data_IF_084312961845
#
_entry.id   IF_084312961845
#
_cell.length_a   1.000
_cell.length_b   1.000
_cell.length_c   1.000
_cell.angle_alpha   90.00
_cell.angle_beta   90.00
_cell.angle_gamma   90.00
#
_symmetry.space_group_name_H-M   'P 1'
#
loop_
_entity.id
_entity.type
_entity.pdbx_description
1 polymer ?
#
# COMPACT_ATOMS: atom_id res chain seq x y z
N UNK A 1 -5.28 27.61 9.67
CA UNK A 1 -3.85 26.16 9.40
C UNK A 1 -4.01 25.80 10.64
N UNK A 2 -3.75 24.94 11.20
CA UNK A 2 -2.91 23.87 11.88
C UNK A 2 -1.89 24.08 11.63
N UNK A 3 -0.91 24.73 11.89
CA UNK A 3 0.65 24.50 11.31
C UNK A 3 1.08 22.83 11.84
N UNK A 4 0.82 22.79 13.07
CA UNK A 4 0.69 21.03 13.82
C UNK A 4 0.47 20.50 12.65
N UNK A 5 -0.40 20.49 11.62
CA UNK A 5 -1.44 19.46 10.87
C UNK A 5 -0.39 19.40 9.34
N UNK A 6 0.30 20.38 9.35
CA UNK A 6 0.63 20.20 8.01
C UNK A 6 2.36 19.87 8.39
N UNK A 7 2.97 19.90 9.67
CA UNK A 7 4.68 19.09 9.81
C UNK A 7 3.66 18.08 10.21
N UNK A 8 2.86 17.75 10.45
CA UNK A 8 2.70 16.21 10.76
C UNK A 8 2.98 15.61 9.31
N UNK A 9 2.26 15.77 8.23
CA UNK A 9 2.20 15.19 7.15
C UNK A 9 3.56 15.48 6.44
N UNK A 10 4.29 16.49 6.75
CA UNK A 10 5.70 17.03 6.03
C UNK A 10 6.21 15.63 6.89
N UNK A 11 6.60 15.42 7.96
CA UNK A 11 7.57 14.18 8.67
C UNK A 11 6.68 13.10 8.10
N UNK A 12 5.33 12.44 7.76
CA UNK A 12 4.90 12.01 7.38
C UNK A 12 5.27 10.90 5.80
N UNK A 13 5.24 12.12 5.16
CA UNK A 13 5.29 11.76 3.70
C UNK A 13 6.86 11.71 3.71
N UNK A 14 8.22 12.34 4.40
CA UNK A 14 9.43 12.07 4.52
C UNK A 14 9.73 10.60 4.96
N UNK A 15 8.94 10.29 5.92
CA UNK A 15 9.29 9.09 6.24
C UNK A 15 8.98 7.72 5.29
N UNK A 16 7.79 8.46 4.50
CA UNK A 16 7.05 7.27 3.44
C UNK A 16 8.31 7.19 2.44
N UNK A 17 8.78 8.11 1.93
CA UNK A 17 9.79 8.03 1.21
C UNK A 17 11.01 7.95 1.10
N UNK A 18 11.53 7.88 2.51
CA UNK A 18 12.56 7.61 3.30
C UNK A 18 12.63 6.06 3.60
N UNK A 19 11.68 5.45 3.65
CA UNK A 19 11.73 4.03 4.26
C UNK A 19 11.30 3.19 3.34
N UNK A 20 10.33 3.67 1.76
CA UNK A 20 10.48 2.76 0.69
C UNK A 20 11.59 2.98 -0.26
N UNK A 21 11.99 4.09 -0.18
CA UNK A 21 13.40 3.93 -1.08
C UNK A 21 14.46 3.36 -0.66
N UNK A 22 14.75 2.82 0.84
CA UNK A 22 15.60 2.34 1.86
C UNK A 22 15.43 0.98 1.21
N UNK A 23 14.00 0.65 1.07
CA UNK A 23 13.47 -1.20 0.78
C UNK A 23 13.36 -1.30 -0.34
N UNK A 24 13.34 -0.07 -1.62
CA UNK A 24 13.65 -0.56 -2.58
C UNK A 24 15.29 -0.68 -3.37
N UNK A 25 15.92 -0.27 -2.35
CA UNK A 25 17.54 -0.19 -2.32
C UNK A 25 18.06 -1.71 -2.58
N UNK A 26 17.33 -2.14 -1.19
CA UNK A 26 17.33 -3.57 -1.12
C UNK A 26 16.89 -4.52 -1.48
N UNK A 27 15.68 -4.19 -1.83
CA UNK A 27 15.03 -5.42 -3.41
C UNK A 27 15.87 -5.59 -4.08
N UNK A 28 16.32 -4.39 -4.81
CA UNK A 28 17.02 -4.45 -5.79
C UNK A 28 18.58 -5.22 -5.88
N UNK A 29 19.14 -4.73 -4.54
CA UNK A 29 20.36 -5.95 -4.23
C UNK A 29 19.59 -7.69 -4.04
N UNK A 30 19.23 -7.53 -3.61
CA UNK A 30 18.61 -9.36 -3.18
C UNK A 30 17.82 -10.10 -4.29
N UNK A 31 17.13 -9.16 -5.32
CA UNK A 31 16.48 -9.44 -6.68
C UNK A 31 17.88 -9.59 -7.71
N UNK A 32 18.85 -8.97 -7.51
CA UNK A 32 19.98 -9.28 -8.22
C UNK A 32 20.58 -10.26 -8.16
N UNK A 33 21.00 -11.08 -6.73
CA UNK A 33 21.42 -12.04 -5.64
C UNK A 33 20.53 -13.03 -6.08
N UNK A 34 19.24 -13.17 -5.93
CA UNK A 34 18.01 -14.25 -5.93
C UNK A 34 17.80 -14.65 -6.88
N UNK A 35 17.50 -13.73 -8.05
CA UNK A 35 16.80 -13.88 -9.35
C UNK A 35 15.90 -13.90 -8.94
N UNK A 36 14.76 -13.94 -7.86
CA UNK A 36 13.22 -14.16 -7.52
C UNK A 36 12.36 -13.00 -8.09
N UNK A 37 11.00 -13.41 -9.75
CA UNK A 37 10.66 -12.73 -9.86
C UNK A 37 9.68 -12.57 -8.80
N UNK A 38 9.16 -12.63 -7.40
CA UNK A 38 8.41 -12.45 -6.77
C UNK A 38 8.34 -11.20 -6.13
N UNK A 39 9.60 -10.71 -5.62
CA UNK A 39 10.24 -9.71 -4.95
C UNK A 39 10.24 -8.49 -6.11
N UNK A 40 9.82 -8.69 -7.29
CA UNK A 40 9.58 -7.25 -8.37
C UNK A 40 7.95 -6.74 -7.93
N UNK A 41 7.39 -7.76 -7.36
CA UNK A 41 6.23 -7.05 -6.79
C UNK A 41 6.20 -6.46 -5.64
N UNK A 42 7.01 -6.81 -4.90
CA UNK A 42 7.62 -6.02 -3.16
C UNK A 42 8.11 -5.20 -3.90
N UNK A 43 9.26 -4.99 -4.82
CA UNK A 43 9.74 -3.74 -5.58
C UNK A 43 8.73 -2.47 -5.53
N UNK A 44 7.68 -2.93 -6.94
CA UNK A 44 6.46 -2.17 -7.92
C UNK A 44 5.75 -1.45 -5.89
N UNK A 45 5.67 -1.99 -5.35
CA UNK A 45 5.15 -1.67 -4.39
C UNK A 45 5.85 -0.55 -3.47
N UNK A 46 7.17 -0.85 -3.16
CA UNK A 46 7.85 0.13 -2.53
C UNK A 46 8.02 1.48 -3.43
N UNK A 47 7.83 1.48 -5.16
CA UNK A 47 8.15 2.46 -5.55
C UNK A 47 6.55 3.24 -5.58
N UNK A 48 5.80 2.22 -5.64
CA UNK A 48 4.11 2.93 -5.47
C UNK A 48 4.16 3.97 -4.11
N UNK A 49 4.62 3.24 -3.21
CA UNK A 49 4.48 3.79 -1.49
C UNK A 49 5.36 5.12 -2.15
N UNK A 50 6.51 5.30 -2.52
CA UNK A 50 7.19 6.51 -2.39
C UNK A 50 6.66 7.51 -3.59
N UNK A 51 5.65 7.19 -4.37
CA UNK A 51 5.25 8.45 -4.87
C UNK A 51 4.07 9.03 -3.88
N UNK A 52 3.50 7.68 -3.32
CA UNK A 52 1.81 8.07 -2.05
C UNK A 52 2.81 9.48 -1.51
N UNK A 53 3.88 9.19 -1.07
CA UNK A 53 5.29 10.26 -0.31
C UNK A 53 5.13 11.37 -1.00
N UNK A 54 5.56 11.40 -1.99
CA UNK A 54 5.85 12.38 -2.98
C UNK A 54 4.63 13.02 -3.08
N UNK A 55 3.49 12.73 -3.33
CA UNK A 55 2.02 12.87 -4.00
C UNK A 55 1.43 13.70 -2.19
N UNK A 56 1.23 12.82 -1.52
CA UNK A 56 1.28 13.64 0.17
C UNK A 56 1.87 14.67 0.60
N UNK A 57 3.30 15.26 -0.09
CA UNK A 57 3.76 16.61 0.38
C UNK A 57 3.54 17.35 -0.26
N UNK A 58 2.45 17.24 -1.28
CA UNK A 58 2.09 18.77 -1.78
C UNK A 58 0.82 18.93 -0.63
N UNK A 59 0.29 18.22 -0.27
CA UNK A 59 -0.59 18.29 1.28
C UNK A 59 -0.48 18.87 2.55
N UNK A 60 1.67 18.45 2.19
CA UNK A 60 1.90 19.12 3.21
C UNK A 60 1.99 20.78 3.40
N UNK A 61 2.31 20.85 2.19
CA UNK A 61 3.13 22.48 1.66
C UNK A 61 1.92 23.15 1.71
N UNK A 62 0.25 22.70 1.61
CA UNK A 62 -1.01 23.40 1.21
C UNK A 62 -1.30 24.18 2.72
N UNK A 63 -1.31 22.82 3.70
CA UNK A 63 -1.38 23.50 5.10
C UNK A 63 -0.45 24.03 5.70
N UNK A 64 1.23 24.50 5.43
CA UNK A 64 1.80 25.47 5.84
C UNK A 64 1.74 26.38 5.28
N UNK A 65 1.17 26.87 3.95
CA UNK A 65 1.48 27.68 3.68
C UNK A 65 -0.01 28.35 2.83
N UNK A 66 -0.84 28.35 3.90
CA UNK A 66 -1.83 28.94 3.82
C UNK A 66 -1.65 30.41 4.26
N UNK A 67 -2.05 32.06 3.57
CA UNK A 67 -3.34 31.86 2.04
C UNK A 67 -2.62 31.92 0.69
N UNK A 68 -2.32 30.15 0.71
CA UNK A 68 -1.96 30.17 -1.11
C UNK A 68 -3.55 29.54 -1.82
N UNK A 69 -3.63 30.42 -2.78
CA UNK A 69 -4.85 29.60 -3.68
C UNK A 69 -4.00 29.29 -4.94
N UNK A 70 -4.07 27.94 -5.29
CA UNK A 70 -3.57 27.45 -6.10
C UNK A 70 -4.82 27.30 -7.42
N UNK A 71 -4.29 27.42 -8.51
CA UNK A 71 -4.84 26.96 -9.84
C UNK A 71 -6.03 26.28 -10.07
N UNK A 72 -7.10 26.44 -10.49
CA UNK A 72 -8.15 25.11 -10.35
C UNK A 72 -6.72 23.85 -10.89
N UNK A 73 -6.58 24.03 -12.58
CA UNK A 73 -5.65 23.38 -13.03
C UNK A 73 -4.97 22.66 -12.27
N UNK A 74 -4.23 23.29 -11.66
CA UNK A 74 -3.53 22.89 -10.44
C UNK A 74 -3.64 21.53 -9.14
N UNK A 75 -4.49 22.40 -8.77
CA UNK A 75 -5.22 21.39 -7.59
C UNK A 75 -6.04 20.10 -8.54
N UNK A 76 -6.39 20.11 -9.27
CA UNK A 76 -7.19 18.52 -10.17
C UNK A 76 -5.82 17.97 -10.73
N UNK A 77 -4.87 18.70 -10.69
CA UNK A 77 -3.48 17.26 -11.53
C UNK A 77 -2.48 16.43 -10.51
N UNK A 78 -3.01 17.45 -9.22
CA UNK A 78 -2.45 17.35 -8.24
C UNK A 78 -3.66 16.41 -7.15
N UNK A 79 -4.60 16.37 -7.35
CA UNK A 79 -5.52 15.33 -6.88
C UNK A 79 -5.70 14.28 -7.64
N UNK A 80 -5.35 13.92 -8.92
CA UNK A 80 -5.19 12.88 -9.49
C UNK A 80 -4.12 12.23 -8.96
N UNK A 81 -2.90 13.14 -9.22
CA UNK A 81 -1.29 12.03 -9.20
C UNK A 81 -1.16 11.77 -7.54
N UNK A 82 -2.22 12.40 -5.97
CA UNK A 82 -2.81 11.79 -5.36
C UNK A 82 -3.42 10.30 -5.16
N UNK A 83 -4.75 10.66 -6.45
CA UNK A 83 -5.72 9.20 -6.70
C UNK A 83 -4.96 8.18 -7.39
N UNK A 84 -3.99 9.02 -8.61
CA UNK A 84 -3.52 7.31 -9.07
C UNK A 84 -2.22 6.57 -8.18
N UNK A 85 -1.26 7.65 -7.15
CA UNK A 85 -0.21 6.90 -6.82
C UNK A 85 -0.92 5.74 -5.46
N UNK A 86 -2.06 6.56 -4.69
CA UNK A 86 -2.84 5.81 -3.75
C UNK A 86 -3.07 4.24 -4.57
N UNK A 87 -4.08 4.40 -5.92
CA UNK A 87 -4.48 3.24 -6.47
C UNK A 87 -3.22 2.73 -6.90
N UNK A 88 -1.63 2.91 -7.43
CA UNK A 88 -0.98 1.78 -8.12
C UNK A 88 -0.77 1.14 -7.05
N UNK A 89 -0.47 1.97 -5.12
CA UNK A 89 0.08 0.95 -4.11
C UNK A 89 -1.28 0.20 -3.60
N UNK A 90 -2.23 -0.04 -2.97
CA UNK A 90 -3.63 -0.80 -3.48
C UNK A 90 -3.44 -2.10 -4.36
N UNK A 91 -3.42 -1.81 -5.53
CA UNK A 91 -3.33 -2.78 -6.51
C UNK A 91 -1.83 -3.27 -6.17
N UNK A 92 -0.70 -2.83 -6.37
CA UNK A 92 0.32 -3.67 -5.69
C UNK A 92 0.18 -4.58 -4.23
N UNK A 93 -0.82 -4.23 -3.39
CA UNK A 93 -0.51 -4.94 -2.78
C UNK A 93 -1.49 -5.97 -2.71
N UNK A 94 -2.81 -6.00 -3.37
CA UNK A 94 -3.21 -7.05 -4.12
C UNK A 94 -2.66 -8.18 -4.81
N UNK A 95 -1.40 -7.23 -6.02
CA UNK A 95 -0.68 -8.08 -6.10
C UNK A 95 0.02 -9.12 -5.60
N UNK A 96 0.81 -8.45 -4.11
CA UNK A 96 1.61 -8.79 -3.33
C UNK A 96 0.85 -10.33 -2.69
N UNK A 97 -0.26 -9.75 -2.05
CA UNK A 97 -1.51 -10.85 -1.41
C UNK A 97 -1.27 -12.02 -2.61
N UNK A 98 -1.61 -11.93 -3.83
CA UNK A 98 -2.39 -12.82 -4.92
C UNK A 98 -0.85 -13.86 -5.14
N UNK A 99 0.52 -13.05 -5.23
CA UNK A 99 1.42 -13.97 -5.43
C UNK A 99 2.05 -14.69 -4.52
N UNK A 100 1.58 -13.70 -3.25
CA UNK A 100 1.71 -14.76 -2.13
C UNK A 100 0.64 -16.36 -2.28
N UNK A 101 -0.41 -15.98 -1.90
CA UNK A 101 -1.29 -16.68 -2.12
C UNK A 101 -0.98 -18.03 -2.95
N UNK A 102 -0.22 -17.52 -4.46
CA UNK A 102 -0.67 -18.67 -5.26
C UNK A 102 0.68 -19.14 -4.92
N UNK A 103 2.19 -18.98 -4.47
CA UNK A 103 3.17 -19.49 -3.90
C UNK A 103 3.06 -20.80 -2.77
N UNK A 104 2.11 -20.29 -2.02
CA UNK A 104 1.60 -21.14 -1.00
C UNK A 104 0.60 -22.43 -1.44
N UNK A 105 -0.14 -21.54 -2.26
CA UNK A 105 -1.82 -22.88 -3.08
C UNK A 105 -1.15 -24.12 -4.27
N UNK A 106 -0.12 -22.99 -4.85
CA UNK A 106 0.12 -24.34 -6.19
C UNK A 106 1.71 -23.95 -6.22
N UNK A 107 2.59 -24.30 -5.00
CA UNK A 107 4.34 -24.64 -5.19
C UNK A 107 4.78 -24.65 -6.31
N UNK A 108 4.93 -26.01 -6.88
CA UNK A 108 5.03 -26.42 -8.14
C UNK A 108 4.89 -25.57 -9.47
N UNK A 109 3.10 -25.30 -9.27
CA UNK A 109 3.26 -24.67 -10.89
C UNK A 109 3.66 -23.08 -10.29
N UNK A 110 3.42 -22.70 -9.35
CA UNK A 110 4.13 -21.14 -9.39
C UNK A 110 5.01 -20.85 -9.98
N UNK A 111 6.36 -21.72 -10.41
CA UNK A 111 7.60 -21.18 -10.79
C UNK A 111 7.48 -21.44 -12.52
N UNK A 112 6.03 -22.30 -12.89
CA UNK A 112 5.99 -22.16 -14.38
C UNK A 112 5.05 -21.01 -14.08
N UNK A 113 4.11 -21.08 -13.77
CA UNK A 113 3.28 -19.00 -13.31
C UNK A 113 4.26 -17.92 -13.43
N UNK A 114 4.52 -17.79 -12.65
CA UNK A 114 5.44 -16.72 -12.06
C UNK A 114 6.78 -16.58 -12.79
N UNK A 115 6.50 -15.75 -14.67
CA UNK A 115 7.53 -15.31 -15.54
C UNK A 115 7.48 -14.07 -15.60
N UNK A 116 8.95 -13.77 -15.71
CA UNK A 116 9.06 -12.38 -16.03
C UNK A 116 8.64 -11.54 -17.08
N UNK A 117 7.59 -12.16 -18.34
CA UNK A 117 7.03 -11.11 -18.79
C UNK A 117 5.44 -11.17 -18.45
N UNK A 118 4.97 -12.18 -17.84
CA UNK A 118 3.77 -12.29 -16.86
C UNK A 118 3.77 -11.48 -15.94
N UNK A 119 4.77 -11.45 -14.84
CA UNK A 119 5.06 -9.97 -14.40
C UNK A 119 5.64 -8.62 -14.64
N UNK A 120 5.85 -8.38 -16.10
CA UNK A 120 5.64 -7.29 -16.57
C UNK A 120 4.48 -6.51 -16.83
N UNK A 121 4.02 -7.61 -17.67
CA UNK A 121 2.62 -7.79 -18.30
C UNK A 121 1.51 -7.12 -16.86
N UNK A 122 1.63 -7.66 -15.85
CA UNK A 122 0.92 -7.43 -15.08
C UNK A 122 1.52 -6.23 -14.18
N UNK A 123 2.53 -5.82 -14.00
CA UNK A 123 2.47 -4.11 -13.85
C UNK A 123 2.53 -3.33 -14.68
N UNK A 124 2.67 -3.15 -15.75
CA UNK A 124 2.20 -1.93 -16.97
C UNK A 124 0.72 -2.21 -17.05
N UNK A 125 -0.20 -3.14 -16.54
CA UNK A 125 -1.14 -3.48 -16.67
C UNK A 125 -2.09 -2.55 -15.44
N UNK A 126 -0.81 -2.64 -14.22
CA UNK A 126 -1.66 -1.86 -13.11
C UNK A 126 -1.51 -0.30 -13.17
N UNK A 127 0.31 0.31 -13.91
CA UNK A 127 0.46 1.10 -13.99
C UNK A 127 -0.95 2.04 -14.95
N UNK A 128 -0.98 0.96 -15.95
CA UNK A 128 -2.13 1.73 -16.66
C UNK A 128 -3.53 2.14 -16.32
N UNK A 129 -3.91 0.88 -14.97
CA UNK A 129 -5.51 0.95 -14.60
C UNK A 129 -5.31 2.00 -13.45
N UNK A 130 -4.27 2.31 -12.58
CA UNK A 130 -4.26 3.62 -11.79
C UNK A 130 -3.89 4.43 -12.46
N UNK A 131 -3.52 4.86 -13.40
CA UNK A 131 -3.73 6.05 -14.42
C UNK A 131 -4.99 6.65 -14.51
N UNK A 132 -5.57 5.47 -15.10
CA UNK A 132 -6.95 5.76 -16.04
C UNK A 132 -7.68 5.96 -14.34
N UNK A 133 -7.52 5.51 -13.08
CA UNK A 133 -8.49 5.59 -12.25
C UNK A 133 -8.31 7.47 -11.63
N UNK A 134 -6.98 7.69 -11.65
CA UNK A 134 -6.41 9.08 -10.57
C UNK A 134 -7.14 10.14 -11.76
N UNK A 135 -6.68 10.06 -13.24
CA UNK A 135 -6.41 11.11 -14.56
C UNK A 135 -8.05 11.11 -14.83
N UNK A 136 -8.58 10.24 -14.85
CA UNK A 136 -9.89 10.17 -15.45
C UNK A 136 -11.08 11.65 -15.37
N UNK A 137 -10.84 12.38 -14.27
CA UNK A 137 -11.47 13.68 -14.14
C UNK A 137 -10.78 14.70 -15.05
N UNK A 138 -9.38 14.35 -15.19
CA UNK A 138 -8.31 15.38 -16.21
C UNK A 138 -9.01 15.23 -17.18
N UNK A 139 -9.35 14.20 -17.74
CA UNK A 139 -9.72 13.87 -19.28
C UNK A 139 -10.91 14.21 -19.42
N UNK A 140 -12.32 13.85 -18.29
CA UNK A 140 -13.63 14.26 -18.34
C UNK A 140 -14.34 15.40 -17.30
N UNK A 141 -14.11 16.47 -17.76
CA UNK A 141 -14.43 17.61 -17.02
C UNK A 141 -15.77 17.19 -16.19
N UNK A 142 -17.34 16.61 -16.60
CA UNK A 142 -17.95 15.97 -16.11
C UNK A 142 -17.96 15.62 -14.50
N UNK A 143 -16.58 14.65 -14.34
CA UNK A 143 -16.55 14.68 -13.01
C UNK A 143 -15.40 15.24 -12.25
N UNK A 144 -15.13 16.89 -12.54
CA UNK A 144 -14.61 17.89 -11.75
C UNK A 144 -15.47 18.38 -11.21
N UNK A 145 -15.51 19.31 -10.09
CA UNK A 145 -15.77 20.45 -9.63
C UNK A 145 -15.26 21.65 -9.16
N UNK A 146 -16.11 22.52 -10.42
CA UNK A 146 -15.54 24.05 -10.15
C UNK A 146 -15.50 24.72 -9.06
N UNK A 147 -14.80 25.15 -8.22
CA UNK A 147 -14.30 26.17 -6.73
C UNK A 147 -13.77 27.15 -7.23
N UNK A 148 -14.62 28.21 -7.43
CA UNK A 148 -13.26 29.57 -7.39
C UNK A 148 -12.62 30.07 -6.54
N UNK A 149 -12.98 29.57 -5.00
CA UNK A 149 -11.96 30.37 -4.06
C UNK A 149 -12.10 29.04 -2.70
N UNK A 150 -11.68 27.97 -3.17
CA UNK A 150 -11.19 27.15 -2.13
C UNK A 150 -9.90 26.60 -2.05
N UNK A 151 -9.89 25.98 -0.81
CA UNK A 151 -8.58 24.80 -0.38
C UNK A 151 -8.43 23.54 -1.56
N UNK A 152 -7.54 23.22 -1.87
CA UNK A 152 -6.89 22.40 -2.84
C UNK A 152 -7.70 20.92 -1.85
N UNK A 153 -8.68 20.59 -2.07
CA UNK A 153 -9.31 19.45 -1.37
C UNK A 153 -9.61 18.25 -2.32
N UNK A 154 -9.21 16.43 -1.96
CA UNK A 154 -9.85 15.74 -2.33
C UNK A 154 -11.76 15.71 -2.84
N UNK A 155 -12.48 16.42 -1.91
CA UNK A 155 -13.91 16.76 -1.78
C UNK A 155 -14.22 17.87 -2.60
N UNK A 156 -13.46 18.66 -2.78
CA UNK A 156 -13.68 20.35 -3.03
C UNK A 156 -13.38 20.23 -5.05
N UNK A 157 -12.29 19.52 -5.09
CA UNK A 157 -11.78 19.20 -6.22
C UNK A 157 -12.46 18.34 -7.75
N UNK A 158 -13.33 17.03 -7.36
CA UNK A 158 -13.93 16.07 -7.74
C UNK A 158 -15.42 15.98 -7.55
N UNK A 159 -15.82 15.85 -8.93
CA UNK A 159 -17.55 15.38 -8.44
C UNK A 159 -18.37 14.43 -7.72
N UNK A 160 -19.11 14.43 -6.58
CA UNK A 160 -19.19 13.15 -5.64
C UNK A 160 -19.58 11.87 -6.42
N UNK A 161 -19.75 11.56 -7.87
CA UNK A 161 -20.31 10.76 -8.49
C UNK A 161 -18.77 9.82 -9.06
N UNK A 162 -18.09 10.92 -9.30
CA UNK A 162 -16.43 10.18 -9.63
C UNK A 162 -16.05 9.44 -8.48
N UNK A 163 -16.17 10.01 -7.07
CA UNK A 163 -15.84 9.48 -5.87
C UNK A 163 -16.39 8.21 -5.35
N UNK A 164 -17.61 8.13 -5.96
CA UNK A 164 -18.67 6.98 -5.99
C UNK A 164 -17.89 5.61 -6.61
N UNK A 165 -17.94 6.49 -7.66
CA UNK A 165 -17.18 5.30 -8.79
C UNK A 165 -16.25 4.95 -8.09
N UNK A 166 -15.30 5.36 -7.98
CA UNK A 166 -13.87 5.04 -7.63
C UNK A 166 -14.16 3.69 -5.94
N UNK A 167 -14.70 4.06 -5.40
CA UNK A 167 -15.07 3.42 -4.29
C UNK A 167 -15.97 2.11 -4.60
N UNK A 168 -16.95 2.26 -5.16
CA UNK A 168 -17.85 0.91 -5.97
C UNK A 168 -17.38 0.15 -6.52
N UNK A 169 -16.83 0.80 -7.56
CA UNK A 169 -16.25 -0.02 -8.43
C UNK A 169 -14.07 0.02 -8.59
N UNK A 170 -13.82 0.80 -7.58
CA UNK A 170 -12.01 0.13 -7.35
C UNK A 170 -12.33 -0.50 -6.06
N UNK A 171 -12.36 0.17 -5.19
CA UNK A 171 -12.43 0.11 -3.47
C UNK A 171 -12.58 -1.08 -3.06
N UNK A 172 -14.43 -1.46 -3.02
CA UNK A 172 -15.27 -2.57 -2.65
C UNK A 172 -14.59 -3.70 -3.31
N UNK A 173 -14.69 -3.60 -4.56
CA UNK A 173 -13.86 -5.39 -5.25
C UNK A 173 -12.88 -5.84 -4.76
N UNK A 174 -11.31 -4.72 -4.65
CA UNK A 174 -10.52 -4.72 -3.69
C UNK A 174 -9.96 -5.18 -2.67
N UNK A 175 -11.25 -4.72 -1.87
CA UNK A 175 -11.50 -5.28 0.08
C UNK A 175 -11.91 -6.54 -0.36
N UNK A 176 -13.23 -6.82 -1.00
CA UNK A 176 -13.67 -8.43 -0.94
C UNK A 176 -13.13 -9.54 -1.84
N UNK A 177 -11.63 -9.15 -2.47
CA UNK A 177 -10.63 -9.96 -2.90
C UNK A 177 -9.76 -10.08 -1.87
N UNK A 178 -9.40 -9.15 -1.32
CA UNK A 178 -8.39 -9.16 0.01
C UNK A 178 -9.14 -9.71 1.52
N UNK A 179 -10.44 -9.95 1.20
CA UNK A 179 -10.96 -10.48 2.56
C UNK A 179 -10.87 -11.97 2.39
N UNK A 180 -11.48 -11.87 0.93
CA UNK A 180 -11.45 -13.50 0.69
C UNK A 180 -10.28 -14.16 0.55
N UNK A 181 -9.02 -13.40 0.49
CA UNK A 181 -7.28 -13.84 0.53
C UNK A 181 -6.76 -14.24 2.07
N UNK A 182 -7.40 -13.28 3.20
CA UNK A 182 -7.09 -12.65 4.48
C UNK A 182 -7.90 -14.34 5.07
N UNK A 183 -8.91 -14.51 4.78
CA UNK A 183 -9.94 -16.16 5.28
C UNK A 183 -9.09 -17.04 4.82
N UNK A 184 -8.96 -17.16 3.24
CA UNK A 184 -8.17 -18.23 2.83
C UNK A 184 -6.75 -18.70 3.94
N UNK A 185 -5.87 -17.48 3.69
CA UNK A 185 -4.20 -18.04 4.26
C UNK A 185 -4.81 -17.87 5.94
N UNK A 186 -6.00 -17.77 6.62
CA UNK A 186 -5.96 -18.22 8.14
C UNK A 186 -6.03 -19.33 7.78
N UNK A 187 -7.14 -19.73 7.53
CA UNK A 187 -7.42 -21.30 6.76
C UNK A 187 -6.16 -22.23 7.09
N UNK A 188 -5.07 -21.92 5.63
CA UNK A 188 -4.15 -22.88 5.31
C UNK A 188 -3.56 -22.88 7.04
N UNK A 189 -2.85 -21.53 7.51
CA UNK A 189 -2.07 -21.48 9.00
C UNK A 189 -2.58 -22.01 10.26
N UNK A 190 -4.34 -22.14 9.69
CA UNK A 190 -4.97 -23.23 11.28
C UNK A 190 -4.66 -24.58 11.36
N UNK A 191 -5.22 -24.65 9.88
CA UNK A 191 -4.69 -26.54 9.48
C UNK A 191 -3.44 -26.53 9.65
N UNK A 192 -2.26 -25.82 9.38
CA UNK A 192 -1.16 -26.24 9.58
C UNK A 192 -0.53 -26.19 10.66
N UNK A 193 -0.93 -25.11 11.72
CA UNK A 193 -0.82 -25.66 13.24
C UNK A 193 -1.27 -26.83 13.62
N UNK A 194 -2.36 -26.92 13.50
CA UNK A 194 -3.17 -28.37 13.61
C UNK A 194 -2.51 -30.11 13.49
N UNK A 195 -1.80 -29.72 11.90
CA UNK A 195 -0.66 -30.72 11.80
C UNK A 195 -0.13 -30.95 12.56
N UNK A 196 0.85 -29.93 12.24
CA UNK A 196 2.35 -29.66 13.44
C UNK A 196 1.90 -30.48 15.04
N UNK A 197 0.20 -30.08 15.65
CA UNK A 197 -0.30 -30.36 16.78
C UNK A 197 0.04 -32.36 17.25
N UNK A 198 -0.88 -32.38 16.29
CA UNK A 198 -0.61 -33.93 15.82
C UNK A 198 0.42 -34.56 15.79
N UNK A 199 1.30 -34.11 14.79
CA UNK A 199 2.69 -34.70 14.64
C UNK A 199 3.39 -35.04 15.79
N UNK A 200 3.46 -33.79 16.89
CA UNK A 200 4.29 -33.80 17.89
C UNK A 200 3.62 -34.16 19.25
N UNK A 201 1.84 -34.78 19.17
CA UNK A 201 1.46 -35.75 19.75
C UNK A 201 1.60 -36.80 19.71
N UNK A 202 2.10 -37.17 18.56
CA UNK A 202 2.59 -38.96 17.99
C UNK A 202 4.26 -39.21 17.54
N UNK A 203 4.38 -38.35 18.75
CA UNK A 203 6.15 -38.46 19.26
C UNK A 203 7.04 -38.48 18.31
N UNK A 204 6.87 -38.18 16.88
CA UNK A 204 7.74 -37.92 15.81
C UNK A 204 8.00 -36.36 15.44
N UNK A 205 7.68 -35.51 16.53
CA UNK A 205 8.56 -34.52 16.15
C UNK A 205 10.04 -33.98 16.23
N UNK A 206 10.62 -34.88 16.45
CA UNK A 206 12.15 -34.57 16.52
C UNK A 206 13.32 -34.93 15.06
N UNK A 207 12.69 -35.46 14.98
CA UNK A 207 13.57 -36.29 13.60
C UNK A 207 13.64 -35.18 11.86
N UNK A 208 12.63 -34.07 11.91
CA UNK A 208 12.89 -33.51 10.45
C UNK A 208 13.39 -32.08 10.99
N UNK A 209 14.15 -31.45 9.54
CA UNK A 209 14.92 -30.28 10.23
C UNK A 209 13.30 -29.29 9.75
N UNK A 210 13.63 -28.19 10.45
CA UNK A 210 12.57 -27.09 10.20
C UNK A 210 12.06 -27.05 8.68
N UNK A 211 10.66 -27.57 8.03
CA UNK A 211 10.79 -27.34 6.35
C UNK A 211 10.87 -26.03 6.30
N UNK A 212 10.99 -26.34 4.60
CA UNK A 212 10.07 -24.76 4.35
C UNK A 212 8.75 -23.98 4.78
N UNK A 213 7.89 -24.94 4.70
CA UNK A 213 6.40 -24.40 5.89
C UNK A 213 7.08 -23.34 6.51
N UNK A 214 8.10 -23.10 7.54
CA UNK A 214 8.42 -22.40 8.27
C UNK A 214 8.73 -20.69 8.04
N UNK A 215 9.14 -20.81 6.91
CA UNK A 215 9.05 -19.53 5.78
C UNK A 215 8.21 -19.18 5.15
N UNK A 216 7.67 -19.88 5.03
CA UNK A 216 6.37 -19.20 3.93
C UNK A 216 5.09 -18.79 5.19
N UNK A 217 5.34 -19.55 6.12
CA UNK A 217 4.16 -19.19 7.45
C UNK A 217 4.57 -18.19 7.94
N UNK A 218 5.94 -17.37 7.86
CA UNK A 218 6.42 -16.34 8.34
C UNK A 218 6.17 -15.03 7.29
N UNK A 219 6.33 -15.50 6.01
CA UNK A 219 5.79 -14.91 4.77
C UNK A 219 4.62 -14.47 4.78
N UNK A 220 3.58 -15.53 4.59
CA UNK A 220 1.92 -15.46 5.25
C UNK A 220 1.59 -14.47 6.16
N UNK A 221 2.63 -15.08 7.17
CA UNK A 221 1.79 -13.52 8.56
C UNK A 221 2.51 -12.60 7.98
N UNK A 222 3.29 -12.16 7.31
CA UNK A 222 3.52 -10.80 6.84
C UNK A 222 2.37 -10.06 6.16
N UNK A 223 2.09 -11.26 5.20
CA UNK A 223 1.06 -10.61 4.47
C UNK A 223 -0.46 -10.42 4.98
N UNK A 224 -0.55 -11.05 5.62
CA UNK A 224 -1.54 -11.27 6.20
C UNK A 224 -1.82 -10.09 7.20
N UNK A 225 -0.39 -9.33 7.70
CA UNK A 225 -0.74 -8.61 8.39
C UNK A 225 -1.03 -7.17 7.76
N UNK A 226 -0.07 -7.11 6.31
CA UNK A 226 -0.37 -5.78 5.45
C UNK A 226 -1.51 -5.98 4.90
N UNK A 227 -2.22 -6.70 4.70
CA UNK A 227 -3.99 -6.86 4.46
C UNK A 227 -4.57 -6.04 5.50
N UNK A 228 -4.34 -6.64 6.43
CA UNK A 228 -5.38 -6.11 8.09
C UNK A 228 -4.67 -4.70 8.08
N UNK A 229 -3.59 -4.47 7.90
CA UNK A 229 -3.55 -3.29 7.98
C UNK A 229 -4.05 -2.16 7.10
N UNK A 230 -3.74 -2.54 5.67
CA UNK A 230 -4.66 -1.91 4.54
C UNK A 230 -6.23 -1.75 4.99
N UNK A 231 -6.73 -2.73 5.60
CA UNK A 231 -8.12 -2.60 5.68
C UNK A 231 -8.52 -1.44 6.87
N UNK A 232 -7.51 -1.19 8.23
CA UNK A 232 -7.88 -0.80 9.16
C UNK A 232 -7.77 0.55 8.42
N UNK A 233 -6.86 0.96 8.06
CA UNK A 233 -6.44 2.22 7.39
C UNK A 233 -7.09 3.02 6.36
N UNK A 234 -7.84 2.22 5.54
CA UNK A 234 -8.54 2.76 4.33
C UNK A 234 -10.07 2.73 4.50
N UNK A 235 -10.69 1.44 5.51
CA UNK A 235 -11.78 1.27 5.08
C UNK A 235 -12.78 2.34 6.22
N UNK A 236 -12.06 3.20 7.64
CA UNK A 236 -13.07 4.21 8.00
C UNK A 236 -13.07 5.64 6.77
N UNK A 237 -11.83 5.89 6.13
CA UNK A 237 -11.86 6.82 5.89
C UNK A 237 -12.90 6.50 4.40
N UNK A 238 -13.57 5.66 3.42
CA UNK A 238 -14.16 5.57 2.57
C UNK A 238 -15.78 5.47 3.22
N UNK A 239 -15.40 4.84 4.25
CA UNK A 239 -17.10 5.17 5.01
C UNK A 239 -17.09 6.03 5.52
N UNK A 240 -16.50 7.24 5.90
CA UNK A 240 -17.12 8.46 6.52
C UNK A 240 -17.27 9.43 5.00
N UNK A 241 -16.20 9.30 4.16
CA UNK A 241 -16.42 9.54 2.74
C UNK A 241 -17.84 9.79 2.38
N UNK A 242 -18.67 8.54 2.06
CA UNK A 242 -19.89 8.26 1.48
C UNK A 242 -21.09 9.02 2.31
N UNK A 243 -20.65 8.68 3.71
CA UNK A 243 -21.03 9.44 4.57
C UNK A 243 -21.77 10.79 4.69
N UNK A 244 -20.29 11.24 4.12
CA UNK A 244 -20.75 12.93 4.22
C UNK A 244 -21.06 13.30 2.94
N UNK A 245 -21.09 12.16 1.76
CA UNK A 245 -21.37 12.43 0.43
C UNK A 245 -23.28 12.52 0.67
N UNK A 246 -23.71 11.45 1.17
CA UNK A 246 -25.24 11.25 1.80
C UNK A 246 -25.76 12.20 2.92
N UNK A 247 -24.81 12.60 3.74
CA UNK A 247 -25.25 13.74 4.87
C UNK A 247 -24.34 14.24 4.70
N UNK A 248 -23.92 15.96 4.58
CA UNK A 248 -23.02 16.93 4.49
C UNK A 248 -23.00 16.71 6.69
N UNK A 249 -23.94 17.00 7.58
CA UNK A 249 -23.97 17.18 8.10
C UNK A 249 -23.47 16.72 9.70
N UNK A 250 -23.48 15.19 9.00
CA UNK A 250 -24.01 14.29 10.07
C UNK A 250 -21.76 13.86 10.60
N UNK A 251 -20.91 14.43 9.72
CA UNK A 251 -19.77 14.03 10.14
C UNK A 251 -19.02 15.17 9.78
N UNK A 252 -17.76 15.73 10.55
CA UNK A 252 -17.02 17.08 10.94
C UNK A 252 -15.93 16.62 9.52
N UNK A 253 -16.61 17.46 8.13
CA UNK A 253 -15.00 17.13 7.56
C UNK A 253 -13.49 17.67 7.78
N UNK A 254 -13.14 18.65 8.75
CA UNK A 254 -11.80 18.20 9.24
C UNK A 254 -11.17 17.22 9.29
N UNK A 255 -12.18 15.93 10.46
CA UNK A 255 -12.07 14.80 10.61
C UNK A 255 -11.11 13.61 9.48
N UNK A 256 -12.41 13.81 8.73
CA UNK A 256 -11.89 13.00 7.47
C UNK A 256 -10.67 13.10 6.70
N UNK A 257 -10.41 14.45 6.16
CA UNK A 257 -9.36 15.32 6.01
C UNK A 257 -7.76 15.14 6.57
N UNK A 258 -7.98 15.09 8.11
CA UNK A 258 -6.93 15.34 8.68
C UNK A 258 -6.20 14.09 9.67
N UNK A 259 -7.30 13.83 9.84
CA UNK A 259 -7.35 12.51 10.59
C UNK A 259 -7.12 10.75 9.94
N UNK A 260 -8.50 11.18 9.39
CA UNK A 260 -8.96 9.60 8.31
C UNK A 260 -8.03 9.64 7.29
N UNK A 261 -7.61 10.35 6.15
CA UNK A 261 -6.45 10.57 5.21
C UNK A 261 -5.13 10.51 6.20
N UNK A 262 -4.65 10.88 7.01
CA UNK A 262 -3.51 10.70 7.44
C UNK A 262 -3.59 8.92 7.86
N UNK A 263 -4.02 8.39 8.21
CA UNK A 263 -4.46 7.13 8.46
C UNK A 263 -4.21 6.31 7.38
N UNK A 264 -4.95 6.62 6.46
CA UNK A 264 -4.81 5.85 5.02
C UNK A 264 -3.52 6.16 4.70
N UNK A 265 -2.55 7.53 4.63
CA UNK A 265 -1.39 7.41 4.08
C UNK A 265 -0.79 6.77 4.53
N UNK A 266 -0.69 6.72 6.08
CA UNK A 266 0.10 5.84 7.00
C UNK A 266 0.15 4.71 6.55
N UNK A 267 -0.77 3.63 5.69
CA UNK A 267 -0.35 2.74 5.81
C UNK A 267 0.91 2.27 4.75
N UNK A 268 1.27 3.59 3.98
CA UNK A 268 2.87 3.36 2.71
C UNK A 268 4.05 3.21 3.80
N UNK A 269 3.60 3.68 5.27
CA UNK A 269 5.05 3.68 6.36
C UNK A 269 4.61 2.02 6.68
N UNK A 270 3.94 1.74 7.25
CA UNK A 270 3.45 0.18 7.93
C UNK A 270 4.17 -0.25 6.90
N UNK A 271 3.90 -0.51 5.49
CA UNK A 271 4.22 -1.82 4.59
C UNK A 271 5.66 -1.71 4.86
N UNK A 272 7.22 -0.86 4.55
CA UNK A 272 8.58 -1.05 5.14
C UNK A 272 8.69 -1.78 6.64
N UNK A 273 7.80 -1.07 7.26
CA UNK A 273 8.25 -1.58 9.01
C UNK A 273 7.45 -3.25 9.17
N UNK A 274 6.45 -3.46 8.40
CA UNK A 274 5.96 -5.47 8.45
C UNK A 274 7.52 -6.02 7.54
N UNK A 275 7.79 -5.50 6.31
CA UNK A 275 8.68 -6.01 5.99
C UNK A 275 10.28 -6.17 6.70
N UNK A 276 10.20 -4.99 7.14
CA UNK A 276 11.83 -5.09 8.04
C UNK A 276 11.49 -6.00 9.52
N UNK A 277 10.22 -6.20 10.37
CA UNK A 277 10.35 -7.02 11.47
C UNK A 277 9.99 -8.44 11.10
N UNK A 278 9.46 -9.10 9.57
CA UNK A 278 8.97 -10.49 9.55
C UNK A 278 9.83 -11.02 8.59
N UNK A 279 11.24 -10.25 7.76
CA UNK A 279 11.74 -10.72 6.90
C UNK A 279 12.90 -10.72 7.49
N UNK A 280 13.54 -12.04 7.65
CA UNK A 280 15.17 -12.28 8.12
C UNK A 280 15.99 -11.77 7.06
N UNK A 281 15.73 -12.12 5.56
CA UNK A 281 17.01 -11.13 4.60
C UNK A 281 16.87 -9.58 4.62
N UNK A 282 15.47 -8.97 4.76
CA UNK A 282 15.87 -7.62 4.89
C UNK A 282 16.26 -7.51 6.00
N UNK A 283 16.35 -8.16 7.04
CA UNK A 283 17.45 -7.45 8.05
C UNK A 283 18.72 -7.84 8.38
N UNK A 284 18.60 -8.71 7.40
CA UNK A 284 20.56 -9.11 7.47
C UNK A 284 20.85 -8.11 6.10
N UNK A 285 20.31 -7.35 5.50
CA UNK A 285 20.81 -6.22 4.23
C UNK A 285 20.90 -5.17 5.03
N UNK A 286 19.68 -5.25 5.57
CA UNK A 286 19.54 -3.17 6.24
C UNK A 286 21.20 -3.88 7.80
N UNK A 287 20.67 -4.51 8.44
CA UNK A 287 22.11 -4.54 9.40
C UNK A 287 23.76 -4.27 8.37
N UNK A 288 23.56 -5.04 7.64
CA UNK A 288 25.04 -4.98 6.53
C UNK A 288 25.11 -3.48 5.99
N UNK A 289 23.90 -3.02 5.55
CA UNK A 289 24.24 -1.21 4.97
C UNK A 289 24.61 -0.36 6.14
N UNK A 290 23.65 -0.55 7.41
CA UNK A 290 24.25 0.20 8.69
C UNK A 290 25.73 -0.15 9.01
N UNK A 291 26.05 -1.21 8.88
CA UNK A 291 27.53 -1.77 9.17
C UNK A 291 28.67 -0.90 8.20
N UNK A 292 27.88 -1.23 6.92
CA UNK A 292 29.00 -0.25 5.91
C UNK A 292 29.09 1.39 6.22
N UNK A 293 27.94 1.75 6.51
CA UNK A 293 27.85 3.56 6.79
C UNK A 293 29.08 3.82 7.89
N UNK A 294 28.20 2.91 9.07
CA UNK A 294 29.02 3.14 10.48
C UNK A 294 30.91 3.16 9.92
N UNK A 295 30.83 1.98 9.42
CA UNK A 295 32.41 1.85 8.37
C UNK A 295 33.34 2.96 8.10
N UNK A 296 32.06 3.81 7.25
CA UNK A 296 32.71 4.76 6.38
C UNK A 296 32.52 6.40 7.06
N UNK A 297 31.97 6.56 8.78
CA UNK A 297 31.90 7.67 9.18
C UNK A 297 32.87 8.14 10.04
N UNK A 298 33.33 6.79 10.63
CA UNK A 298 34.32 6.68 11.30
C UNK A 298 35.67 6.59 10.47
#
# INVERSE_FOLDING_TARGET
>A
ASWAVGAIFAVLASLIIAANVLVAIVLLCLIQKSGSKGLCFVLNLAIADTMVGFAAMGLAIDELSQPFYASQNFCILRMAFVTSSSAASILSLILVACDRHLAIRKPFHYFQLVTGLRVGVCLVGLWMLATILGFLPVLIPWFQKFSNRGKCSFFHVFHPAYLLTIFFIGYFPGLFLFLYLYCDMLKIASVHVQHIQEVEKAGLGGSCPPPRTTSDMKAMRTVTLLIGCFMLSWLPFIVASIVLMVCFKCFPYKVIENILWLLGLGNSLLNPLLYSYCQRDMRRQLSQLAAGVKRRVL
#
